data_IF_252178068769
#
_entry.id   IF_252178068769
#
_cell.length_a   1.000
_cell.length_b   1.000
_cell.length_c   1.000
_cell.angle_alpha   90.00
_cell.angle_beta   90.00
_cell.angle_gamma   90.00
#
_symmetry.space_group_name_H-M   'P 1'
#
loop_
_entity.id
_entity.type
_entity.pdbx_description
1 polymer ?
#
# COMPACT_ATOMS: atom_id res chain seq x y z
N UNK A 1 -14.51 74.13 54.89
CA UNK A 1 -13.44 74.70 54.35
C UNK A 1 -12.07 74.57 54.77
N UNK A 2 -11.02 73.66 54.60
CA UNK A 2 -9.75 73.11 54.88
C UNK A 2 -9.24 72.47 54.05
N UNK A 3 -7.49 73.08 53.92
CA UNK A 3 -6.74 72.45 52.72
C UNK A 3 -6.58 70.86 52.52
N UNK A 4 -5.90 70.08 51.53
CA UNK A 4 -5.22 68.97 50.77
C UNK A 4 -4.24 69.01 51.71
N UNK A 5 -3.85 67.52 52.28
CA UNK A 5 -2.36 67.12 51.58
C UNK A 5 -2.66 65.82 51.27
N UNK A 6 -1.77 65.28 50.33
CA UNK A 6 -1.58 63.99 49.34
C UNK A 6 -0.60 63.07 50.29
N UNK A 7 -0.80 61.77 50.34
CA UNK A 7 0.47 61.55 50.70
C UNK A 7 0.75 60.19 49.33
N UNK A 8 1.84 59.72 49.11
CA UNK A 8 2.52 58.96 47.89
C UNK A 8 1.74 57.30 48.87
N UNK A 9 0.88 56.85 47.59
CA UNK A 9 1.21 55.12 48.17
C UNK A 9 2.52 54.73 47.28
N UNK A 10 3.35 53.96 47.93
CA UNK A 10 3.95 53.24 47.45
C UNK A 10 3.58 51.49 46.70
N UNK A 11 3.28 51.22 45.49
CA UNK A 11 2.98 49.97 44.92
C UNK A 11 3.99 49.73 44.89
N UNK A 12 3.98 47.99 46.04
CA UNK A 12 5.70 46.97 45.76
C UNK A 12 4.87 46.10 44.39
N UNK A 13 5.24 46.51 43.49
CA UNK A 13 4.92 45.44 42.30
C UNK A 13 5.68 44.02 43.00
N UNK A 14 5.12 42.75 43.61
CA UNK A 14 5.65 41.61 43.77
C UNK A 14 5.34 40.64 42.19
N UNK A 15 7.03 40.48 41.89
CA UNK A 15 6.85 39.85 40.62
C UNK A 15 6.45 38.07 40.73
N UNK A 16 5.15 37.88 40.70
CA UNK A 16 4.95 36.11 40.45
C UNK A 16 5.25 35.99 39.12
N UNK A 17 6.73 35.21 39.19
CA UNK A 17 7.04 34.15 37.97
C UNK A 17 5.85 33.20 38.24
N UNK A 18 4.63 33.32 36.95
CA UNK A 18 4.64 32.54 36.49
C UNK A 18 5.11 31.55 35.75
N UNK A 19 5.91 30.21 36.01
CA UNK A 19 5.84 28.95 35.53
C UNK A 19 5.06 28.02 34.46
N UNK A 20 5.25 28.37 33.29
CA UNK A 20 4.39 27.69 32.16
C UNK A 20 4.22 26.44 32.93
N UNK A 21 2.21 26.07 33.11
CA UNK A 21 2.20 25.08 33.39
C UNK A 21 2.59 23.91 31.95
N UNK A 22 3.16 23.34 32.43
CA UNK A 22 3.34 22.02 31.23
C UNK A 22 1.84 21.30 31.04
N UNK A 23 1.19 21.98 30.04
CA UNK A 23 -0.61 21.19 29.16
C UNK A 23 0.41 20.02 28.84
N UNK A 24 0.50 18.41 29.83
CA UNK A 24 0.40 17.49 28.68
C UNK A 24 -0.92 17.71 27.78
N UNK A 25 0.09 17.52 26.65
CA UNK A 25 -0.73 17.02 25.71
C UNK A 25 -1.18 16.26 25.44
N UNK A 26 -2.47 15.55 26.46
CA UNK A 26 -2.65 14.10 26.46
C UNK A 26 -4.05 14.42 25.42
N UNK A 27 -3.81 14.24 24.16
CA UNK A 27 -5.11 14.26 23.37
C UNK A 27 -4.59 13.97 21.68
N UNK A 28 -3.32 12.99 21.74
CA UNK A 28 -3.22 12.36 20.37
C UNK A 28 -4.01 10.61 20.30
N UNK A 29 -4.67 10.86 19.85
CA UNK A 29 -5.34 9.40 19.84
C UNK A 29 -4.10 8.10 19.45
N UNK A 30 -4.08 7.81 20.89
CA UNK A 30 -3.16 6.33 20.87
C UNK A 30 -3.98 5.58 19.60
N UNK A 31 -2.95 5.34 19.03
CA UNK A 31 -3.33 4.56 17.56
C UNK A 31 -3.05 3.19 18.52
N UNK A 32 -3.97 2.60 18.75
CA UNK A 32 -4.26 1.42 19.46
C UNK A 32 -3.74 0.05 18.02
N UNK A 33 -2.66 0.05 17.99
CA UNK A 33 -1.59 -1.24 16.61
C UNK A 33 -2.71 -2.08 17.23
N UNK A 34 -4.10 -2.26 15.66
CA UNK A 34 -4.46 -3.76 15.51
C UNK A 34 -3.56 -4.67 15.28
N UNK A 35 -3.44 -5.89 15.85
CA UNK A 35 -3.04 -6.80 15.24
C UNK A 35 -2.39 -6.62 14.06
N UNK A 36 -0.98 -6.91 13.77
CA UNK A 36 -0.95 -7.24 12.10
C UNK A 36 -1.05 -8.52 11.64
N UNK A 37 -1.54 -8.53 10.97
CA UNK A 37 -2.29 -9.59 10.08
C UNK A 37 -0.59 -10.81 9.99
N UNK A 38 -1.24 -11.98 10.38
CA UNK A 38 -0.36 -13.43 10.53
C UNK A 38 0.02 -13.86 9.33
N UNK A 39 0.79 -13.86 8.12
CA UNK A 39 0.72 -14.21 7.03
C UNK A 39 1.94 -15.83 6.82
N UNK A 40 1.13 -16.58 6.36
CA UNK A 40 1.67 -18.14 6.13
C UNK A 40 2.07 -18.09 5.11
N UNK A 41 3.43 -19.43 5.00
CA UNK A 41 4.17 -19.41 3.67
C UNK A 41 2.75 -20.32 2.74
N UNK A 42 2.33 -19.96 1.40
CA UNK A 42 1.68 -20.46 0.96
C UNK A 42 0.45 -19.95 0.91
N UNK A 43 -0.34 -18.74 1.60
CA UNK A 43 -1.65 -18.43 1.73
C UNK A 43 -1.97 -18.03 0.34
N UNK A 44 -3.74 -18.27 0.20
CA UNK A 44 -4.03 -17.85 -0.90
C UNK A 44 -5.33 -16.76 -0.34
N UNK A 45 -4.72 -15.65 -0.50
CA UNK A 45 -5.03 -14.30 -0.25
C UNK A 45 -6.31 -13.58 -1.06
N UNK A 46 -7.59 -13.63 -0.45
CA UNK A 46 -8.53 -12.84 -1.71
C UNK A 46 -8.84 -11.40 -1.13
N UNK A 47 -9.16 -10.85 -2.13
CA UNK A 47 -9.76 -9.35 -2.42
C UNK A 47 -11.01 -9.34 -2.75
N UNK A 48 -11.96 -8.69 -1.98
CA UNK A 48 -13.60 -8.85 -1.98
C UNK A 48 -13.44 -6.72 -1.35
N UNK A 49 -14.73 -6.35 -1.80
CA UNK A 49 -15.61 -5.63 -1.79
C UNK A 49 -15.97 -4.52 -2.93
N UNK A 50 -15.95 -3.17 -2.80
CA UNK A 50 -16.37 -1.92 -3.85
C UNK A 50 -15.50 -2.20 -4.54
N UNK A 51 -15.28 -0.80 -5.62
CA UNK A 51 -14.55 -0.36 -6.82
C UNK A 51 -13.19 -0.22 -6.15
N UNK A 52 -12.88 0.49 -5.36
CA UNK A 52 -11.53 0.36 -4.15
C UNK A 52 -10.41 -0.91 -4.28
N UNK A 53 -11.19 -2.32 -4.31
CA UNK A 53 -10.95 -3.64 -3.99
C UNK A 53 -10.96 -3.67 -5.37
N UNK A 54 -12.07 -3.87 -6.32
CA UNK A 54 -12.15 -3.99 -8.00
C UNK A 54 -10.62 -3.35 -8.38
N UNK A 55 -10.22 -2.43 -8.19
CA UNK A 55 -9.24 -1.54 -8.96
C UNK A 55 -7.96 -1.71 -8.58
N UNK A 56 -7.97 -2.62 -7.46
CA UNK A 56 -6.10 -2.96 -7.25
C UNK A 56 -5.87 -3.79 -8.07
N UNK A 57 -6.52 -4.78 -8.79
CA UNK A 57 -6.32 -5.41 -9.96
C UNK A 57 -5.69 -4.91 -11.01
N UNK A 58 -6.02 -3.43 -11.49
CA UNK A 58 -5.29 -2.54 -12.56
C UNK A 58 -4.25 -2.02 -11.84
N UNK A 59 -4.13 -1.96 -10.43
CA UNK A 59 -2.99 -0.88 -9.87
C UNK A 59 -2.20 -1.76 -8.88
N UNK A 60 -1.37 -3.27 -9.33
CA UNK A 60 -0.92 -4.03 -8.77
C UNK A 60 -0.29 -4.06 -7.61
N UNK A 61 0.12 -2.40 -6.93
CA UNK A 61 1.33 -1.98 -6.18
C UNK A 61 0.66 -2.61 -4.54
N UNK A 62 -0.01 -3.26 -4.35
CA UNK A 62 -0.43 -3.67 -2.77
C UNK A 62 -0.25 -5.00 -2.67
N UNK A 63 -0.60 -5.81 -4.09
CA UNK A 63 0.25 -7.37 -4.44
C UNK A 63 1.77 -7.09 -4.80
N UNK A 64 2.33 -6.71 -5.73
CA UNK A 64 4.15 -6.22 -5.37
C UNK A 64 4.63 -6.20 -4.23
N UNK A 65 4.20 -5.46 -3.54
CA UNK A 65 4.80 -4.75 -1.87
C UNK A 65 4.02 -6.45 -1.17
N UNK A 66 3.08 -6.89 -1.37
CA UNK A 66 3.20 -7.84 -0.42
C UNK A 66 3.65 -9.05 -0.44
N UNK A 67 4.10 -9.17 -2.14
CA UNK A 67 4.56 -10.23 -2.99
C UNK A 67 6.47 -9.96 -2.30
N UNK A 68 6.75 -8.90 -2.73
CA UNK A 68 7.84 -8.80 -2.60
C UNK A 68 8.59 -8.28 -1.39
N UNK A 69 7.60 -7.93 -0.34
CA UNK A 69 8.30 -7.45 1.06
C UNK A 69 7.77 -8.66 2.41
N UNK A 70 7.02 -9.39 1.78
CA UNK A 70 6.81 -10.43 2.83
C UNK A 70 7.90 -11.49 3.22
N UNK A 71 7.74 -11.90 4.82
CA UNK A 71 8.99 -13.07 5.24
C UNK A 71 8.62 -14.02 4.82
N UNK A 72 7.49 -14.23 4.42
CA UNK A 72 7.11 -15.94 3.70
C UNK A 72 6.97 -15.55 2.46
N UNK A 73 6.93 -17.37 1.96
CA UNK A 73 6.98 -17.25 0.65
C UNK A 73 6.44 -17.95 0.00
N UNK A 74 5.57 -17.40 -1.63
CA UNK A 74 4.73 -18.77 -1.67
C UNK A 74 3.45 -17.76 -1.90
N UNK A 75 2.85 -16.63 -1.31
CA UNK A 75 2.02 -16.19 -1.11
C UNK A 75 0.89 -15.89 -2.72
N UNK A 76 -0.35 -16.06 -2.74
CA UNK A 76 -1.02 -16.28 -4.43
C UNK A 76 -2.03 -15.08 -3.97
N UNK A 77 -2.58 -14.46 -4.78
CA UNK A 77 -3.79 -13.48 -4.91
C UNK A 77 -4.58 -13.51 -6.03
N UNK A 78 -5.95 -13.29 -5.52
CA UNK A 78 -7.16 -13.11 -6.51
C UNK A 78 -8.03 -12.12 -5.99
N UNK A 79 -8.53 -11.54 -7.23
CA UNK A 79 -9.50 -10.39 -6.91
C UNK A 79 -10.57 -10.69 -7.23
N UNK A 80 -12.02 -10.93 -6.32
CA UNK A 80 -13.39 -10.63 -6.59
C UNK A 80 -14.22 -9.94 -6.11
N UNK A 81 -13.36 -8.78 -6.05
CA UNK A 81 -14.39 -7.40 -5.75
C UNK A 81 -14.51 -7.16 -6.84
N UNK A 82 -15.94 -6.87 -6.73
CA UNK A 82 -16.78 -5.96 -7.78
C UNK A 82 -16.84 -4.12 -7.91
N UNK A 83 -16.84 -3.69 -8.93
CA UNK A 83 -17.36 -2.39 -8.77
C UNK A 83 -19.28 -1.84 -8.18
N UNK A 84 -19.09 -1.16 -7.18
CA UNK A 84 -20.79 -1.18 -6.42
C UNK A 84 -21.24 -2.16 -5.39
N UNK A 85 -20.20 -3.24 -5.35
CA UNK A 85 -20.76 -4.24 -4.01
C UNK A 85 -20.66 -3.43 -2.49
N UNK A 86 -21.72 -4.03 -1.76
CA UNK A 86 -21.89 -3.41 -0.50
C UNK A 86 -21.88 -4.92 0.35
N UNK A 87 -22.21 -4.99 1.41
CA UNK A 87 -22.16 -6.22 2.24
C UNK A 87 -23.60 -6.62 1.79
N UNK A 88 -24.43 -6.19 1.60
CA UNK A 88 -25.87 -6.69 1.22
C UNK A 88 -26.28 -6.79 -0.10
N UNK A 89 -25.45 -6.28 -0.70
CA UNK A 89 -26.44 -6.00 -2.15
C UNK A 89 -24.81 -6.26 -3.08
N UNK A 90 -24.71 -7.43 -3.90
CA UNK A 90 -23.54 -7.77 -4.48
C UNK A 90 -24.48 -8.44 -5.79
N UNK A 91 -25.31 -7.73 -6.92
CA UNK A 91 -25.94 -8.37 -8.19
C UNK A 91 -25.08 -8.80 -8.89
N UNK A 92 -25.31 -10.27 -9.46
CA UNK A 92 -24.37 -11.22 -10.40
C UNK A 92 -24.89 -11.19 -11.62
N UNK A 93 -24.29 -12.23 -12.67
CA UNK A 93 -24.86 -12.24 -13.88
C UNK A 93 -25.64 -13.52 -13.24
N UNK A 94 -26.93 -14.27 -14.15
CA UNK A 94 -27.98 -15.44 -13.15
C UNK A 94 -26.46 -16.53 -13.69
N UNK A 95 -27.15 -17.31 -12.46
CA UNK A 95 -26.05 -18.98 -12.16
C UNK A 95 -24.49 -18.14 -11.95
N UNK A 96 -24.24 -17.38 -11.51
CA UNK A 96 -22.70 -16.85 -11.65
C UNK A 96 -22.02 -17.32 -10.13
N UNK A 97 -23.10 -18.24 -9.39
CA UNK A 97 -22.24 -18.61 -8.08
C UNK A 97 -22.87 -17.69 -7.08
N UNK A 98 -22.48 -18.36 -5.78
CA UNK A 98 -22.33 -17.26 -4.56
C UNK A 98 -21.13 -16.82 -4.59
N UNK A 99 -20.32 -15.70 -3.35
CA UNK A 99 -19.37 -15.21 -3.17
C UNK A 99 -19.03 -16.55 -2.52
N UNK A 100 -19.23 -17.42 -1.48
CA UNK A 100 -18.54 -18.59 -0.80
C UNK A 100 -18.50 -19.91 -2.06
N UNK A 101 -18.95 -19.57 -2.60
CA UNK A 101 -18.63 -20.60 -3.90
C UNK A 101 -17.16 -20.16 -4.61
N UNK A 102 -17.14 -19.07 -4.86
CA UNK A 102 -15.49 -18.66 -4.94
C UNK A 102 -14.51 -18.33 -4.39
N UNK A 103 -14.85 -18.52 -3.30
CA UNK A 103 -14.09 -18.35 -2.16
C UNK A 103 -13.55 -19.89 -1.48
N UNK A 104 -14.61 -20.44 -2.14
CA UNK A 104 -13.82 -21.93 -1.97
C UNK A 104 -13.09 -22.31 -3.43
N UNK A 105 -13.46 -22.07 -3.79
CA UNK A 105 -12.69 -22.28 -5.91
C UNK A 105 -11.55 -21.86 -5.50
N UNK A 106 -11.26 -20.50 -4.92
CA UNK A 106 -9.97 -20.29 -4.86
C UNK A 106 -9.34 -20.44 -3.39
N UNK A 107 -9.75 -21.60 -2.71
CA UNK A 107 -9.50 -22.07 -1.30
C UNK A 107 -9.05 -21.05 -0.24
N UNK A 108 -9.59 -20.16 -0.22
CA UNK A 108 -9.23 -18.58 0.74
C UNK A 108 -8.63 -18.95 1.77
N UNK A 109 -7.30 -18.70 2.09
CA UNK A 109 -7.15 -18.60 3.70
C UNK A 109 -7.15 -17.51 3.71
N UNK A 110 -6.83 -16.22 3.57
CA UNK A 110 -6.87 -15.01 4.26
C UNK A 110 -7.96 -14.17 3.00
N UNK A 111 -9.04 -13.28 3.92
CA UNK A 111 -9.17 -12.29 2.95
C UNK A 111 -9.43 -11.28 3.70
N UNK A 112 -9.15 -9.94 2.08
CA UNK A 112 -9.03 -8.41 2.84
C UNK A 112 -10.59 -8.30 2.07
N UNK A 113 -11.01 -7.25 3.16
CA UNK A 113 -12.33 -6.95 3.04
C UNK A 113 -12.39 -5.53 2.90
N UNK A 114 -13.28 -5.05 1.86
CA UNK A 114 -13.06 -3.76 1.42
C UNK A 114 -14.39 -2.73 1.06
N UNK A 115 -14.99 -2.76 2.09
CA UNK A 115 -16.67 -2.21 1.79
C UNK A 115 -17.09 -1.09 2.69
N UNK A 116 -17.85 -0.45 2.42
CA UNK A 116 -18.16 0.91 3.53
C UNK A 116 -18.05 2.14 2.28
N UNK A 117 -17.39 2.71 1.28
CA UNK A 117 -17.71 3.62 0.64
C UNK A 117 -19.31 3.79 0.27
N UNK A 118 -19.42 2.55 -0.22
CA UNK A 118 -21.41 2.91 -1.05
C UNK A 118 -22.46 3.12 0.18
N UNK A 119 -21.85 2.41 1.09
CA UNK A 119 -23.01 2.39 2.29
C UNK A 119 -22.96 3.85 2.75
N UNK A 120 -21.71 4.36 2.59
CA UNK A 120 -21.69 5.66 3.91
C UNK A 120 -22.25 6.71 3.10
N UNK A 121 -22.81 6.82 1.94
CA UNK A 121 -24.01 7.16 1.01
C UNK A 121 -25.26 7.41 1.97
N UNK A 122 -25.50 6.39 2.59
CA UNK A 122 -26.70 6.74 3.46
C UNK A 122 -26.32 7.20 4.94
N UNK A 123 -25.61 8.08 5.29
CA UNK A 123 -25.30 8.73 6.24
C UNK A 123 -25.54 8.03 7.67
N UNK A 124 -26.22 9.01 8.72
CA UNK A 124 -26.53 8.73 9.78
C UNK A 124 -27.65 7.38 10.15
N UNK A 125 -28.50 7.71 9.17
CA UNK A 125 -29.95 6.38 9.03
C UNK A 125 -28.93 4.63 9.09
N UNK A 126 -28.11 4.63 7.92
CA UNK A 126 -27.38 3.63 7.47
C UNK A 126 -26.48 3.07 8.17
N UNK A 127 -26.15 4.08 9.52
CA UNK A 127 -24.76 3.26 9.94
C UNK A 127 -25.42 2.04 11.00
N UNK A 128 -26.11 1.77 11.82
CA UNK A 128 -26.65 0.80 12.47
C UNK A 128 -26.85 -0.74 11.36
N UNK A 129 -27.76 -0.28 10.57
CA UNK A 129 -27.48 -1.55 10.10
C UNK A 129 -26.64 -2.21 9.23
N UNK A 130 -25.31 -0.91 8.53
CA UNK A 130 -24.31 -1.17 8.30
C UNK A 130 -23.51 -2.21 9.20
N UNK A 131 -23.16 -1.63 10.75
CA UNK A 131 -22.14 -2.59 11.55
C UNK A 131 -23.51 -4.27 11.92
N UNK A 132 -24.40 -4.14 11.83
CA UNK A 132 -24.90 -5.71 11.84
C UNK A 132 -24.57 -6.65 10.64
N UNK A 133 -24.58 -5.28 9.46
CA UNK A 133 -24.14 -6.55 8.28
C UNK A 133 -22.90 -7.10 8.24
N UNK A 134 -21.62 -6.55 8.82
CA UNK A 134 -20.56 -6.21 9.12
C UNK A 134 -20.57 -7.77 10.53
N UNK A 135 -21.18 -7.17 11.53
CA UNK A 135 -21.55 -8.37 12.64
C UNK A 135 -21.62 -10.20 11.73
N UNK A 136 -23.07 -9.60 11.02
CA UNK A 136 -23.19 -11.06 10.50
C UNK A 136 -22.21 -11.70 9.26
N UNK A 137 -21.67 -11.03 8.71
CA UNK A 137 -20.72 -10.81 7.58
C UNK A 137 -19.40 -11.78 8.21
N UNK A 138 -19.20 -11.28 9.38
CA UNK A 138 -17.43 -11.90 10.14
C UNK A 138 -17.99 -13.25 10.60
N UNK A 139 -19.79 -12.97 11.51
CA UNK A 139 -19.55 -14.42 11.81
C UNK A 139 -19.96 -15.31 10.84
N UNK A 140 -20.55 -15.19 9.66
CA UNK A 140 -20.75 -16.61 8.70
C UNK A 140 -19.18 -16.57 8.19
N UNK A 141 -17.88 -15.95 7.97
CA UNK A 141 -17.10 -16.18 7.46
C UNK A 141 -16.28 -16.88 8.43
N UNK A 142 -16.73 -16.53 9.87
CA UNK A 142 -15.79 -17.46 10.70
C UNK A 142 -16.29 -18.85 10.60
N UNK A 143 -17.49 -18.94 10.47
CA UNK A 143 -17.98 -20.92 10.07
C UNK A 143 -17.83 -20.99 9.21
N UNK A 144 -17.14 -20.43 8.28
CA UNK A 144 -16.58 -21.15 6.59
C UNK A 144 -15.19 -21.85 6.66
N UNK A 145 -15.16 -22.99 5.68
CA UNK A 145 -13.80 -23.20 5.69
C UNK A 145 -13.10 -23.29 4.51
N UNK A 146 -13.53 -22.75 3.45
CA UNK A 146 -12.70 -22.44 2.24
C UNK A 146 -11.70 -23.13 1.52
N UNK A 147 -10.39 -23.33 2.36
CA UNK A 147 -9.72 -23.87 2.36
C UNK A 147 -9.46 -25.57 2.98
N UNK A 148 -10.79 -25.96 3.09
CA UNK A 148 -10.89 -27.36 3.47
C UNK A 148 -10.60 -27.75 5.03
N UNK A 149 -9.99 -26.92 5.63
CA UNK A 149 -8.96 -26.79 6.84
C UNK A 149 -9.54 -26.36 7.97
N UNK A 150 -9.58 -24.99 7.50
CA UNK A 150 -9.70 -23.72 8.83
C UNK A 150 -10.63 -22.49 8.29
N UNK A 151 -11.20 -21.81 9.24
CA UNK A 151 -11.37 -20.62 8.91
C UNK A 151 -10.75 -19.49 7.92
N UNK A 152 -11.23 -19.01 7.34
CA UNK A 152 -10.13 -17.77 6.85
C UNK A 152 -9.60 -16.50 8.10
N UNK A 153 -8.80 -16.07 7.53
CA UNK A 153 -8.66 -14.97 8.43
C UNK A 153 -8.83 -13.70 7.65
N UNK A 154 -9.17 -12.67 8.67
CA UNK A 154 -9.80 -11.83 7.49
C UNK A 154 -9.48 -10.31 8.27
N UNK A 155 -9.20 -9.54 6.98
CA UNK A 155 -8.84 -8.03 7.55
C UNK A 155 -9.27 -7.16 6.76
N UNK A 156 -10.05 -6.17 7.87
CA UNK A 156 -11.02 -4.97 7.26
C UNK A 156 -10.33 -3.53 6.76
N UNK A 157 -10.23 -3.34 5.45
CA UNK A 157 -9.68 -1.86 4.82
C UNK A 157 -10.89 -1.07 4.97
N UNK A 158 -10.47 0.26 5.73
CA UNK A 158 -12.20 1.13 5.43
C UNK A 158 -11.72 1.56 4.28
N UNK A 159 -12.53 2.72 3.95
CA UNK A 159 -12.80 3.41 3.03
C UNK A 159 -11.65 4.55 2.82
N UNK A 160 -11.38 5.20 1.45
CA UNK A 160 -10.42 6.52 1.56
C UNK A 160 -11.61 7.37 2.35
N UNK A 161 -10.63 8.42 2.62
CA UNK A 161 -11.71 10.12 2.12
C UNK A 161 -12.13 10.88 1.30
N UNK A 162 -13.15 11.55 1.06
CA UNK A 162 -13.50 11.52 0.29
C UNK A 162 -12.71 13.23 -0.48
N UNK A 163 -12.12 13.37 -1.13
CA UNK A 163 -10.87 14.29 -1.85
C UNK A 163 -11.70 15.13 -2.14
N UNK A 164 -11.17 16.17 -1.56
CA UNK A 164 -11.89 18.00 -2.51
C UNK A 164 -11.50 18.15 -3.84
N UNK A 165 -11.76 18.02 -4.79
CA UNK A 165 -11.28 17.61 -6.16
C UNK A 165 -12.35 19.49 -6.73
N UNK A 166 -12.14 20.15 -5.88
CA UNK A 166 -13.20 21.53 -6.67
C UNK A 166 -14.51 21.13 -7.42
N UNK A 167 -14.87 22.56 -7.71
CA UNK A 167 -16.06 23.14 -8.64
C UNK A 167 -15.55 22.47 -10.12
N UNK A 168 -16.40 21.35 -11.06
CA UNK A 168 -17.76 21.01 -10.61
C UNK A 168 -18.22 20.21 -9.48
N UNK A 169 -17.19 19.18 -8.88
CA UNK A 169 -17.63 18.43 -8.50
C UNK A 169 -18.09 18.26 -6.83
N UNK A 170 -18.68 17.71 -5.96
CA UNK A 170 -19.75 17.87 -4.44
C UNK A 170 -18.66 18.49 -3.78
N UNK A 171 -18.92 19.26 -2.82
CA UNK A 171 -17.96 19.18 -1.51
C UNK A 171 -18.21 18.30 -0.33
N UNK A 172 -16.84 17.56 0.27
CA UNK A 172 -16.53 16.08 0.00
C UNK A 172 -17.67 16.73 1.89
N UNK A 173 -17.36 17.30 2.33
CA UNK A 173 -17.51 17.60 3.95
C UNK A 173 -18.36 16.85 4.23
N UNK A 174 -19.73 17.03 4.09
CA UNK A 174 -21.09 16.41 4.56
C UNK A 174 -20.90 14.67 4.34
N UNK A 175 -19.77 14.27 3.26
CA UNK A 175 -19.42 12.83 2.35
C UNK A 175 -18.79 12.59 4.01
N UNK A 176 -17.65 13.21 4.34
CA UNK A 176 -16.33 12.80 5.06
C UNK A 176 -16.80 12.71 6.27
N UNK A 177 -18.07 13.64 6.74
CA UNK A 177 -18.26 13.55 7.83
C UNK A 177 -19.16 11.56 8.39
N UNK A 178 -19.86 11.36 7.37
CA UNK A 178 -20.18 9.85 7.08
C UNK A 178 -19.22 9.30 6.58
N UNK A 179 -18.09 8.89 6.27
CA UNK A 179 -17.00 7.85 6.28
C UNK A 179 -16.12 8.08 7.62
N UNK A 180 -15.85 9.17 8.27
CA UNK A 180 -15.58 9.01 9.66
C UNK A 180 -16.55 7.84 10.20
N UNK A 181 -17.62 8.06 10.76
CA UNK A 181 -18.46 7.28 10.96
C UNK A 181 -18.54 5.48 11.00
N UNK A 182 -18.85 6.00 9.79
CA UNK A 182 -18.67 4.22 9.01
C UNK A 182 -17.54 3.88 9.05
N UNK A 183 -16.32 4.76 8.66
CA UNK A 183 -14.98 3.94 9.50
C UNK A 183 -15.02 3.54 11.02
N UNK A 184 -15.28 4.58 11.83
CA UNK A 184 -15.62 4.07 13.63
C UNK A 184 -16.23 2.34 13.77
N UNK A 185 -17.26 2.70 13.04
CA UNK A 185 -17.93 1.57 13.30
C UNK A 185 -17.34 0.48 12.62
N UNK A 186 -16.56 0.44 11.70
CA UNK A 186 -15.63 -1.00 11.00
C UNK A 186 -14.84 -1.46 12.02
N UNK A 187 -13.97 -0.10 12.60
CA UNK A 187 -13.03 -0.88 13.81
C UNK A 187 -13.56 -1.37 14.86
N UNK A 188 -14.63 -0.70 15.27
CA UNK A 188 -15.12 -1.25 16.15
C UNK A 188 -15.77 -3.39 16.65
N UNK A 189 -16.30 -2.72 15.55
CA UNK A 189 -16.66 -4.56 14.71
C UNK A 189 -15.34 -5.31 14.83
N UNK A 190 -13.86 -4.85 13.98
CA UNK A 190 -12.91 -5.46 13.96
C UNK A 190 -12.06 -5.87 15.16
N UNK A 191 -12.21 -4.77 16.17
CA UNK A 191 -11.81 -5.03 17.61
C UNK A 191 -12.65 -5.93 18.35
N UNK A 192 -14.02 -5.88 18.59
CA UNK A 192 -14.71 -7.14 18.85
C UNK A 192 -14.93 -8.37 18.23
N UNK A 193 -14.57 -8.55 16.91
CA UNK A 193 -13.92 -9.92 16.50
C UNK A 193 -12.53 -10.38 16.43
N UNK A 194 -11.76 -8.96 16.99
CA UNK A 194 -10.01 -9.38 17.47
C UNK A 194 -9.46 -9.89 15.93
N UNK A 195 -9.63 -9.06 15.06
CA UNK A 195 -9.60 -9.24 13.65
C UNK A 195 -8.34 -7.73 13.29
N UNK A 196 -7.60 -7.90 12.27
CA UNK A 196 -7.22 -6.90 11.52
C UNK A 196 -7.98 -5.64 11.41
N UNK A 197 -7.53 -4.33 11.44
CA UNK A 197 -8.08 -3.05 10.85
C UNK A 197 -7.02 -2.03 10.55
N UNK A 198 -7.86 -1.73 9.29
CA UNK A 198 -6.78 -0.88 8.12
C UNK A 198 -7.53 0.37 8.02
N UNK A 199 -7.38 1.34 8.59
CA UNK A 199 -7.77 2.61 8.52
C UNK A 199 -7.45 3.37 8.08
N UNK A 200 -7.36 3.54 6.65
CA UNK A 200 -7.35 3.89 5.60
C UNK A 200 -8.18 5.15 5.22
N UNK A 201 -8.74 5.28 5.99
CA UNK A 201 -9.83 5.96 5.88
C UNK A 201 -8.58 8.01 6.21
N UNK A 202 -8.38 7.66 7.68
CA UNK A 202 -7.54 9.15 8.08
C UNK A 202 -6.38 9.37 7.71
N UNK A 203 -5.63 8.01 7.11
CA UNK A 203 -4.59 8.32 6.44
C UNK A 203 -4.68 8.76 5.00
N UNK A 204 -5.65 8.36 4.51
CA UNK A 204 -5.78 9.06 2.73
C UNK A 204 -5.79 10.29 2.59
N UNK A 205 -6.69 10.71 3.92
CA UNK A 205 -7.77 12.08 4.69
C UNK A 205 -6.53 12.70 4.84
N UNK A 206 -4.89 12.64 5.57
CA UNK A 206 -4.19 13.24 5.94
C UNK A 206 -3.31 13.73 4.82
N UNK A 207 -2.89 12.56 3.85
CA UNK A 207 -2.61 12.78 2.72
C UNK A 207 -2.59 13.75 1.60
N UNK A 208 -4.49 13.80 1.50
CA UNK A 208 -4.75 15.01 0.95
C UNK A 208 -4.64 16.45 1.16
N UNK A 209 -4.37 16.30 2.72
CA UNK A 209 -4.38 17.67 2.91
C UNK A 209 -2.17 18.09 3.10
N UNK A 210 -1.69 17.02 2.92
CA UNK A 210 -0.10 17.45 3.11
C UNK A 210 0.13 17.96 1.30
N UNK A 211 -0.44 17.62 0.62
CA UNK A 211 -0.34 18.09 -0.86
C UNK A 211 -1.80 17.95 -1.84
N UNK A 212 -2.11 19.10 -1.50
CA UNK A 212 -3.31 19.57 -2.21
C UNK A 212 -2.50 19.41 -3.80
N UNK A 213 -1.89 19.60 -4.27
CA UNK A 213 -1.40 19.76 -5.65
C UNK A 213 -1.47 18.46 -6.30
N UNK A 214 -0.76 17.67 -5.70
CA UNK A 214 -0.76 15.99 -6.13
C UNK A 214 -1.82 15.36 -5.50
N UNK A 215 -3.08 15.34 -6.47
CA UNK A 215 -4.35 14.64 -6.44
C UNK A 215 -3.82 12.98 -6.19
N UNK A 216 -4.92 12.64 -5.04
CA UNK A 216 -5.17 10.83 -4.80
C UNK A 216 -6.28 9.99 -5.94
N UNK A 217 -6.82 10.63 -6.38
CA UNK A 217 -8.41 10.35 -6.77
C UNK A 217 -8.30 11.13 -8.14
N UNK A 218 -8.84 10.82 -8.91
CA UNK A 218 -9.46 11.09 -10.26
C UNK A 218 -10.72 12.06 -10.13
N UNK A 219 -11.73 11.55 -9.14
CA UNK A 219 -13.30 12.29 -8.96
C UNK A 219 -13.74 12.29 -7.77
N UNK A 220 -12.93 11.98 -6.82
CA UNK A 220 -13.39 12.36 -4.78
C UNK A 220 -13.22 11.31 -4.22
N UNK A 221 -13.70 10.17 -5.28
CA UNK A 221 -13.55 8.84 -4.47
C UNK A 221 -12.77 7.87 -4.69
N UNK A 222 -12.41 7.73 -6.01
CA UNK A 222 -11.64 6.53 -6.89
C UNK A 222 -10.19 6.86 -7.25
N UNK A 223 -9.21 6.23 -6.55
CA UNK A 223 -7.85 6.70 -7.00
C UNK A 223 -7.51 6.73 -8.18
N UNK A 224 -6.25 7.57 -8.59
CA UNK A 224 -5.55 7.22 -10.06
C UNK A 224 -4.63 6.34 -9.48
N UNK A 225 -3.66 6.11 -10.98
CA UNK A 225 -2.59 5.31 -10.27
C UNK A 225 -1.68 5.68 -9.15
N UNK A 226 -1.21 7.18 -9.15
CA UNK A 226 -0.49 7.68 -7.77
C UNK A 226 -1.15 7.07 -6.49
N UNK A 227 -2.34 7.25 -6.68
CA UNK A 227 -3.16 7.30 -5.28
C UNK A 227 -3.05 5.81 -4.87
N UNK A 228 -3.44 4.83 -5.80
CA UNK A 228 -3.20 3.14 -5.65
C UNK A 228 -1.53 3.26 -5.13
N UNK A 229 -0.94 4.15 -5.73
CA UNK A 229 0.67 2.96 -5.64
C UNK A 229 1.10 4.06 -4.05
N UNK A 230 0.45 5.56 -3.63
CA UNK A 230 0.61 5.58 -2.34
C UNK A 230 -0.18 5.32 -0.99
N UNK A 231 -0.94 4.88 -1.53
CA UNK A 231 -1.79 4.09 -0.17
C UNK A 231 -1.50 2.70 -0.26
N UNK A 232 -0.42 1.81 -1.18
CA UNK A 232 -0.61 0.34 -1.41
C UNK A 232 0.63 0.33 -0.26
N UNK A 233 1.92 1.67 -0.20
CA UNK A 233 2.40 1.32 0.55
C UNK A 233 2.34 1.35 2.36
N UNK A 234 1.45 2.40 2.45
CA UNK A 234 0.80 1.99 3.83
C UNK A 234 -0.29 1.33 4.38
N UNK A 235 -0.87 0.47 3.33
CA UNK A 235 -1.83 -0.90 3.66
C UNK A 235 -0.72 -2.10 3.70
N UNK A 236 0.41 -2.27 2.84
CA UNK A 236 1.67 -3.16 2.88
C UNK A 236 2.16 -2.83 4.26
N UNK A 237 2.49 -1.90 4.64
CA UNK A 237 3.13 -1.69 5.96
C UNK A 237 2.26 -2.03 7.52
N UNK A 238 0.73 -2.09 7.20
CA UNK A 238 -0.01 -2.06 8.47
C UNK A 238 -0.10 -4.05 7.97
N UNK A 239 -0.29 -4.12 7.15
CA UNK A 239 -0.63 -5.64 6.89
C UNK A 239 0.30 -6.51 7.34
N UNK A 240 1.65 -6.41 7.29
CA UNK A 240 2.99 -6.73 7.43
C UNK A 240 3.51 -6.47 8.71
N UNK A 241 3.05 -5.80 9.15
CA UNK A 241 3.07 -4.79 10.64
C UNK A 241 4.92 -4.37 10.42
N UNK A 242 5.41 -4.25 9.82
CA UNK A 242 6.87 -3.35 9.47
C UNK A 242 6.89 -2.25 8.61
N UNK A 243 7.61 -1.40 8.99
CA UNK A 243 7.80 -0.60 8.35
C UNK A 243 9.03 -0.68 6.89
N UNK A 244 8.30 -0.20 5.65
CA UNK A 244 8.79 -0.80 4.07
C UNK A 244 9.93 0.31 3.80
N UNK A 245 11.08 0.46 3.50
CA UNK A 245 12.28 0.98 3.17
C UNK A 245 12.96 0.27 1.89
N UNK A 246 13.56 0.89 0.64
CA UNK A 246 14.24 0.28 -0.16
C UNK A 246 15.56 0.44 0.27
N UNK A 247 16.19 -0.72 0.18
CA UNK A 247 17.94 -0.51 0.39
C UNK A 247 18.66 0.62 0.20
N UNK A 248 19.05 1.15 1.59
CA UNK A 248 20.41 2.42 0.97
C UNK A 248 21.62 2.27 1.17
N UNK A 249 22.29 3.15 0.66
CA UNK A 249 23.98 2.86 1.03
C UNK A 249 24.33 4.16 1.10
N UNK A 250 25.23 4.06 2.35
CA UNK A 250 25.75 5.53 2.78
C UNK A 250 27.76 5.04 2.82
N UNK A 251 28.25 5.96 1.99
CA UNK A 251 29.59 5.68 1.70
C UNK A 251 30.70 6.55 2.59
N UNK A 252 31.09 6.41 3.29
CA UNK A 252 32.17 7.77 3.95
C UNK A 252 33.68 7.32 3.61
N UNK A 253 34.22 8.45 2.50
CA UNK A 253 35.25 7.99 1.81
C UNK A 253 36.43 8.32 3.01
N UNK A 254 35.98 9.43 3.85
CA UNK A 254 37.06 9.96 4.47
C UNK A 254 37.57 8.56 5.62
N UNK A 255 36.23 7.84 5.96
CA UNK A 255 36.49 6.74 6.96
C UNK A 255 36.97 5.28 6.27
N UNK A 256 36.78 5.52 4.93
CA UNK A 256 36.77 3.93 4.00
C UNK A 256 35.78 2.62 4.32
N UNK A 257 34.46 3.59 5.39
CA UNK A 257 33.48 2.86 5.51
C UNK A 257 32.42 2.93 4.67
N UNK A 258 31.44 1.94 4.59
CA UNK A 258 30.34 1.72 3.82
C UNK A 258 29.34 1.04 4.28
N UNK A 259 27.79 1.72 5.02
CA UNK A 259 27.14 1.47 5.72
C UNK A 259 26.08 1.42 4.74
N UNK A 260 24.85 0.01 5.31
CA UNK A 260 23.58 0.27 4.07
C UNK A 260 22.64 -0.64 5.27
N UNK A 261 21.43 0.10 4.66
CA UNK A 261 19.88 -0.59 5.71
C UNK A 261 19.40 -1.24 4.48
N UNK A 262 18.99 -2.15 5.02
CA UNK A 262 18.19 -3.51 3.99
C UNK A 262 19.22 -4.42 3.58
N UNK A 263 20.44 -4.19 3.57
CA UNK A 263 21.48 -4.70 2.73
C UNK A 263 22.48 -5.35 3.52
N UNK A 264 23.62 -6.00 3.25
CA UNK A 264 25.08 -6.38 3.09
C UNK A 264 26.04 -5.90 2.36
N UNK A 265 27.07 -5.33 2.82
CA UNK A 265 27.83 -5.07 1.80
C UNK A 265 29.36 -6.00 2.04
N UNK A 266 29.90 -6.59 1.26
CA UNK A 266 31.02 -6.92 1.10
C UNK A 266 32.34 -6.67 0.27
N UNK A 267 33.38 -6.98 0.25
CA UNK A 267 34.56 -6.58 -0.70
C UNK A 267 34.49 -5.28 -1.27
N UNK A 268 34.65 -3.92 -0.25
CA UNK A 268 35.05 -2.90 -0.58
C UNK A 268 36.27 -2.63 -1.14
N UNK A 269 36.54 -1.92 -2.06
CA UNK A 269 37.70 -1.06 -2.14
C UNK A 269 37.91 0.65 -2.58
N UNK A 270 38.73 1.25 -1.91
CA UNK A 270 38.73 2.27 -2.03
C UNK A 270 40.23 2.59 -2.65
N UNK A 271 40.25 3.34 -3.83
CA UNK A 271 40.85 3.89 -4.69
C UNK A 271 41.00 5.60 -4.89
N UNK A 272 41.66 6.58 -5.12
CA UNK A 272 41.52 7.38 -5.41
C UNK A 272 40.61 8.27 -6.57
N UNK A 273 40.35 7.63 -7.48
CA UNK A 273 39.38 7.95 -8.56
C UNK A 273 38.06 6.65 -8.46
N UNK A 274 38.24 5.30 -7.88
CA UNK A 274 37.31 4.84 -7.72
C UNK A 274 36.83 3.82 -6.40
N UNK A 275 35.59 3.80 -6.07
CA UNK A 275 35.27 2.91 -5.62
C UNK A 275 34.45 2.03 -5.85
N UNK A 276 34.91 0.74 -5.10
CA UNK A 276 33.93 -0.66 -5.47
C UNK A 276 33.31 -1.27 -4.35
N UNK A 277 32.36 -1.63 -4.54
CA UNK A 277 31.89 -2.56 -3.25
C UNK A 277 30.86 -3.91 -3.71
N UNK A 278 30.62 -5.02 -3.53
CA UNK A 278 29.45 -5.89 -3.66
C UNK A 278 28.64 -5.37 -2.28
N UNK A 279 27.61 -5.62 -3.08
CA UNK A 279 25.66 -5.33 -1.81
C UNK A 279 24.90 -6.27 -2.16
N UNK A 280 24.48 -7.26 -1.34
CA UNK A 280 23.43 -8.56 -1.14
C UNK A 280 22.04 -7.50 -0.40
N UNK A 281 20.94 -7.48 -1.03
CA UNK A 281 19.77 -6.95 -1.06
C UNK A 281 19.26 -7.95 0.09
N UNK A 282 18.45 -7.56 1.39
CA UNK A 282 17.78 -8.42 1.83
C UNK A 282 16.07 -8.45 1.28
N UNK A 283 15.73 -7.59 0.58
CA UNK A 283 14.31 -7.39 -0.27
C UNK A 283 14.60 -6.46 -1.52
N UNK A 284 13.69 -7.13 -2.40
CA UNK A 284 13.61 -5.90 -3.46
C UNK A 284 13.23 -4.96 -2.96
N UNK A 285 13.76 -3.40 -4.15
CA UNK A 285 13.82 -2.02 -3.57
C UNK A 285 11.76 -1.86 -3.88
N UNK A 286 11.29 -0.58 -2.93
CA UNK A 286 9.91 -0.74 -3.70
C UNK A 286 9.53 0.01 -4.84
N UNK A 287 8.59 -0.12 -5.45
CA UNK A 287 7.98 0.52 -6.80
C UNK A 287 8.33 1.80 -6.87
N UNK A 288 8.92 2.19 -7.97
CA UNK A 288 9.24 3.95 -7.82
C UNK A 288 7.81 4.31 -8.31
N UNK A 289 7.76 5.75 -8.27
CA UNK A 289 6.38 6.50 -8.06
C UNK A 289 5.87 6.57 -9.72
N UNK A 290 4.88 6.60 -9.94
CA UNK A 290 4.00 7.04 -11.47
C UNK A 290 5.10 8.32 -11.84
N UNK A 291 5.71 8.25 -13.33
CA UNK A 291 6.36 9.17 -14.23
C UNK A 291 5.71 10.83 -13.47
N UNK A 292 5.07 11.23 -13.83
CA UNK A 292 4.50 12.08 -13.78
C UNK A 292 3.97 12.84 -12.13
N UNK A 293 4.17 11.99 -11.05
CA UNK A 293 3.74 12.36 -9.76
C UNK A 293 4.66 12.86 -9.41
N UNK A 294 4.26 14.09 -7.94
CA UNK A 294 4.99 14.76 -6.95
C UNK A 294 4.58 13.52 -5.70
N UNK A 295 5.59 13.02 -5.26
CA UNK A 295 6.09 12.14 -4.06
C UNK A 295 5.45 12.87 -3.50
N UNK A 296 4.59 12.60 -2.01
CA UNK A 296 4.84 12.47 -0.91
C UNK A 296 6.62 12.41 -0.12
N UNK A 297 7.40 13.30 0.66
CA UNK A 297 8.53 13.33 1.19
C UNK A 297 8.75 12.21 1.87
N UNK A 298 7.69 11.90 2.60
CA UNK A 298 8.01 10.26 3.26
C UNK A 298 8.01 9.40 2.71
N UNK A 299 7.25 9.26 1.64
CA UNK A 299 7.41 8.44 0.37
C UNK A 299 8.67 8.18 -0.53
N UNK A 300 8.65 9.32 -0.86
CA UNK A 300 10.48 9.64 -1.14
C UNK A 300 11.60 9.41 -0.32
N UNK A 301 11.30 9.38 0.79
CA UNK A 301 12.47 8.71 1.61
C UNK A 301 12.85 7.31 1.63
N UNK A 302 11.77 6.62 1.10
CA UNK A 302 11.89 5.15 1.45
C UNK A 302 12.61 4.66 -0.06
N UNK A 303 12.46 5.49 -0.71
CA UNK A 303 13.36 4.90 -2.14
C UNK A 303 14.62 4.74 -2.04
N UNK A 304 15.17 4.22 -3.39
CA UNK A 304 16.80 3.59 -2.90
C UNK A 304 17.59 4.74 -3.40
N UNK A 305 18.76 4.78 -1.91
CA UNK A 305 19.48 6.08 -2.15
C UNK A 305 20.44 5.66 -1.77
N UNK A 306 21.67 6.23 -2.59
CA UNK A 306 23.07 6.37 -2.11
C UNK A 306 23.49 7.86 -2.19
N UNK A 307 24.20 7.81 -0.61
CA UNK A 307 24.91 9.16 -0.27
C UNK A 307 26.49 8.52 -0.09
N UNK A 308 27.39 9.94 -0.47
CA UNK A 308 28.67 9.65 -0.45
C UNK A 308 29.62 10.73 0.29
N UNK A 309 29.54 10.47 1.11
CA UNK A 309 30.30 11.42 2.22
C UNK A 309 32.11 11.90 1.89
N UNK A 310 32.29 13.57 2.15
CA UNK A 310 33.72 13.45 1.94
C UNK A 310 34.14 12.68 0.39
N UNK A 311 33.16 12.77 -0.90
CA UNK A 311 34.03 12.69 -2.11
C UNK A 311 34.77 13.50 -2.50
N UNK A 312 36.05 13.36 -3.03
CA UNK A 312 36.80 14.65 -3.53
C UNK A 312 36.03 15.38 -4.65
N UNK A 313 36.59 16.24 -5.05
CA UNK A 313 35.68 17.45 -5.91
C UNK A 313 36.29 16.70 -7.14
N UNK A 314 35.31 16.67 -7.81
CA UNK A 314 34.67 15.91 -9.76
C UNK A 314 33.72 15.70 -9.63
N UNK A 315 33.67 15.04 -10.85
CA UNK A 315 31.90 14.16 -11.72
C UNK A 315 32.02 12.81 -11.30
N UNK A 316 31.46 12.03 -11.12
CA UNK A 316 31.53 10.47 -10.76
C UNK A 316 30.30 9.63 -11.41
N UNK A 317 29.68 8.61 -12.10
CA UNK A 317 29.17 7.80 -12.37
C UNK A 317 28.87 6.28 -11.38
N UNK A 318 28.13 6.52 -11.57
CA UNK A 318 27.24 5.02 -10.69
C UNK A 318 27.80 3.91 -11.64
N UNK A 319 28.01 2.91 -11.90
CA UNK A 319 27.60 1.24 -12.44
C UNK A 319 27.37 0.70 -11.82
N UNK A 320 26.09 0.03 -11.84
CA UNK A 320 25.77 -1.25 -10.79
C UNK A 320 25.68 -2.28 -11.91
N UNK A 321 26.58 -3.36 -11.55
CA UNK A 321 26.97 -4.53 -12.88
C UNK A 321 27.00 -4.93 -13.88
N UNK A 322 27.39 -3.15 -14.64
CA UNK A 322 28.53 -2.91 -15.69
C UNK A 322 27.33 -1.99 -15.97
N UNK A 323 26.06 -1.99 -15.49
CA UNK A 323 24.89 -0.85 -16.18
C UNK A 323 25.47 0.81 -15.54
N UNK A 324 25.23 1.66 -16.21
CA UNK A 324 24.96 2.80 -16.05
C UNK A 324 23.69 3.05 -15.27
N UNK A 325 23.98 3.58 -14.14
CA UNK A 325 23.04 4.04 -13.51
C UNK A 325 22.34 5.36 -13.66
N UNK A 326 23.45 6.28 -13.25
CA UNK A 326 23.67 7.73 -12.95
C UNK A 326 24.83 8.40 -12.96
N UNK A 327 24.98 9.65 -12.92
CA UNK A 327 26.31 10.51 -13.26
C UNK A 327 25.90 11.83 -12.42
N UNK A 328 26.84 12.35 -11.58
CA UNK A 328 26.55 13.45 -10.60
C UNK A 328 27.94 13.83 -10.52
N UNK A 329 27.79 15.36 -9.62
CA UNK A 329 29.00 15.88 -9.01
C UNK A 329 28.69 15.33 -8.10
N UNK A 330 30.20 15.57 -7.19
CA UNK A 330 30.37 14.93 -5.28
C UNK A 330 29.38 15.50 -4.83
N UNK A 331 29.07 16.88 -5.00
CA UNK A 331 28.13 17.50 -3.69
C UNK A 331 26.95 16.67 -4.42
N UNK A 332 26.60 16.37 -5.27
CA UNK A 332 24.99 15.83 -5.50
C UNK A 332 25.59 14.56 -4.86
N UNK A 333 26.05 13.86 -4.41
CA UNK A 333 26.34 12.30 -4.16
C UNK A 333 26.54 13.01 -2.41
N UNK A 334 26.89 13.88 -2.08
CA UNK A 334 26.94 14.12 -0.05
C UNK A 334 25.52 14.36 0.18
N UNK A 335 24.12 14.59 -1.06
CA UNK A 335 23.27 15.00 -0.21
C UNK A 335 22.66 13.84 -0.74
N UNK A 336 22.71 12.81 -1.41
CA UNK A 336 22.29 11.38 -1.24
C UNK A 336 21.13 11.65 -2.66
N UNK A 337 21.38 11.13 -3.79
CA UNK A 337 20.54 10.74 -4.64
C UNK A 337 19.77 9.50 -4.91
N UNK A 338 18.49 10.09 -5.01
CA UNK A 338 17.60 8.57 -5.86
C UNK A 338 18.12 7.68 -6.79
N UNK A 339 18.38 6.55 -6.32
CA UNK A 339 18.38 5.64 -7.41
C UNK A 339 17.57 5.23 -8.38
N UNK A 340 17.05 5.97 -9.69
CA UNK A 340 15.67 5.22 -10.20
C UNK A 340 15.82 4.49 -11.27
N UNK A 341 17.19 4.22 -11.64
CA UNK A 341 17.94 3.21 -12.93
C UNK A 341 18.60 1.88 -12.35
N UNK A 342 17.73 1.69 -11.32
CA UNK A 342 18.97 0.24 -10.70
C UNK A 342 18.13 -0.71 -11.72
N UNK A 343 19.05 -2.04 -11.41
CA UNK A 343 18.55 -3.40 -12.26
C UNK A 343 17.65 -4.23 -11.33
N UNK A 344 17.67 -3.83 -10.12
CA UNK A 344 17.10 -4.23 -9.36
C UNK A 344 15.16 -3.34 -9.34
N UNK A 345 15.36 -1.85 -9.21
CA UNK A 345 13.75 -1.90 -10.18
C UNK A 345 13.67 -2.03 -11.28
N UNK A 346 14.10 -2.93 -12.59
CA UNK A 346 13.52 -3.06 -13.71
C UNK A 346 13.13 -4.24 -13.02
N UNK A 347 13.44 -5.17 -12.18
CA UNK A 347 12.97 -6.46 -11.99
C UNK A 347 11.92 -6.56 -10.93
N UNK A 348 11.58 -5.13 -10.25
CA UNK A 348 10.81 -4.90 -9.63
C UNK A 348 9.17 -4.36 -10.60
N UNK A 349 9.71 -3.79 -11.70
CA UNK A 349 8.73 -3.49 -12.89
C UNK A 349 8.20 -5.06 -13.27
N UNK A 350 9.15 -5.73 -13.99
CA UNK A 350 9.09 -7.36 -14.66
C UNK A 350 8.27 -8.01 -13.15
N UNK A 351 8.29 -8.12 -12.28
CA UNK A 351 7.69 -8.72 -11.49
C UNK A 351 6.07 -8.18 -11.17
N UNK A 352 6.19 -6.84 -11.60
CA UNK A 352 4.44 -6.24 -11.51
C UNK A 352 4.07 -6.69 -12.39
N UNK A 353 4.77 -6.44 -13.63
CA UNK A 353 4.01 -6.69 -15.29
C UNK A 353 3.41 -7.92 -15.21
N UNK A 354 3.98 -9.36 -14.75
CA UNK A 354 3.36 -10.36 -14.48
C UNK A 354 2.54 -10.76 -13.91
N UNK A 355 2.65 -10.09 -12.59
CA UNK A 355 1.37 -9.75 -11.56
C UNK A 355 0.35 -9.11 -12.62
N UNK A 356 0.55 -8.12 -13.06
CA UNK A 356 -0.88 -7.29 -14.18
C UNK A 356 -1.29 -7.89 -15.25
N UNK A 357 -0.58 -8.93 -15.80
CA UNK A 357 -1.11 -10.13 -16.33
C UNK A 357 -1.39 -11.15 -15.81
N UNK A 358 -1.02 -11.92 -14.74
CA UNK A 358 -2.18 -12.85 -14.18
C UNK A 358 -3.13 -12.24 -13.76
N UNK A 359 -3.31 -11.20 -13.00
CA UNK A 359 -4.82 -10.91 -12.36
C UNK A 359 -5.60 -10.32 -13.66
N UNK A 360 -5.05 -9.71 -15.08
CA UNK A 360 -6.21 -9.76 -16.22
C UNK A 360 -6.66 -10.98 -16.66
N UNK A 361 -5.75 -12.07 -16.59
CA UNK A 361 -6.01 -13.24 -17.14
C UNK A 361 -7.17 -14.10 -16.21
N UNK A 362 -6.83 -13.70 -15.16
CA UNK A 362 -7.70 -14.27 -13.79
C UNK A 362 -9.14 -13.70 -14.10
N UNK A 363 -9.26 -11.97 -14.16
CA UNK A 363 -10.16 -11.73 -14.38
C UNK A 363 -11.24 -12.24 -15.35
N UNK A 364 -10.70 -12.46 -16.96
CA UNK A 364 -11.48 -13.30 -17.96
C UNK A 364 -11.86 -14.81 -17.52
N UNK A 365 -10.90 -15.10 -16.23
CA UNK A 365 -11.60 -16.17 -15.89
C UNK A 365 -12.98 -15.98 -14.95
N UNK A 366 -12.87 -15.16 -14.27
CA UNK A 366 -13.59 -14.77 -13.14
C UNK A 366 -14.94 -13.94 -13.83
N UNK A 367 -14.70 -13.26 -14.34
CA UNK A 367 -15.73 -11.95 -15.03
C UNK A 367 -15.50 -12.17 -17.02
N UNK A 368 -15.80 -13.42 -17.30
CA UNK A 368 -16.32 -13.58 -18.74
C UNK A 368 -16.93 -12.52 -19.56
N UNK A 369 -15.75 -12.09 -20.69
CA UNK A 369 -16.82 -11.07 -21.80
C UNK A 369 -17.86 -11.76 -22.25
N UNK A 370 -18.87 -12.46 -21.99
CA UNK A 370 -19.38 -13.12 -22.46
C UNK A 370 -20.31 -13.70 -21.44
N UNK A 371 -20.24 -13.26 -20.28
CA UNK A 371 -21.04 -14.43 -19.08
C UNK A 371 -22.35 -14.82 -19.68
N UNK A 372 -23.46 -14.09 -20.19
CA UNK A 372 -24.61 -15.04 -20.86
C UNK A 372 -24.85 -16.26 -21.12
N UNK A 373 -23.47 -16.15 -22.11
CA UNK A 373 -23.07 -17.71 -22.76
C UNK A 373 -22.28 -19.08 -21.60
N UNK A 374 -22.12 -18.23 -20.73
CA UNK A 374 -21.04 -19.30 -19.48
C UNK A 374 -22.20 -19.67 -18.19
N UNK A 375 -23.00 -18.27 -17.85
CA UNK A 375 -23.90 -18.65 -16.85
C UNK A 375 -25.21 -18.33 -16.99
N UNK A 376 -25.26 -17.74 -17.86
CA UNK A 376 -26.85 -16.95 -18.21
C UNK A 376 -27.76 -17.91 -18.77
N UNK A 377 -28.50 -17.23 -19.52
CA UNK A 377 -29.49 -18.01 -19.88
C UNK A 377 -29.39 -18.83 -21.47
N UNK A 378 -28.35 -18.30 -21.90
CA UNK A 378 -27.82 -18.52 -23.40
C UNK A 378 -26.97 -20.24 -23.13
N UNK A 379 -26.66 -20.53 -22.27
CA UNK A 379 -25.91 -21.59 -21.60
C UNK A 379 -26.42 -22.73 -22.34
N UNK A 380 -27.40 -23.31 -23.14
CA UNK A 380 -27.92 -24.17 -23.67
C UNK A 380 -28.49 -23.83 -24.70
N UNK A 381 -28.65 -24.23 -26.10
CA UNK A 381 -27.80 -25.55 -26.72
C UNK A 381 -26.49 -25.31 -26.96
N UNK A 382 -25.46 -24.38 -26.52
CA UNK A 382 -24.09 -24.39 -27.01
C UNK A 382 -24.06 -22.36 -27.33
N UNK A 383 -23.33 -21.97 -26.80
CA UNK A 383 -22.71 -20.56 -27.11
C UNK A 383 -21.11 -21.59 -26.91
N UNK A 384 -20.87 -21.74 -28.24
CA UNK A 384 -19.65 -22.32 -28.79
C UNK A 384 -19.00 -23.25 -27.59
N UNK A 385 -18.30 -24.47 -28.07
CA UNK A 385 -17.93 -25.45 -28.04
C UNK A 385 -15.92 -25.34 -27.21
N UNK A 386 -15.76 -24.05 -27.64
CA UNK A 386 -14.30 -23.93 -26.83
C UNK A 386 -13.78 -23.33 -25.87
N UNK A 387 -15.30 -22.75 -24.80
CA UNK A 387 -15.13 -22.33 -23.56
C UNK A 387 -14.05 -22.93 -22.41
N UNK A 388 -14.88 -24.41 -22.17
CA UNK A 388 -14.25 -25.09 -21.57
C UNK A 388 -12.44 -25.32 -21.44
N UNK A 389 -12.38 -25.90 -22.90
CA UNK A 389 -10.81 -25.82 -22.99
C UNK A 389 -9.87 -24.30 -22.72
N UNK A 390 -10.81 -23.34 -23.29
CA UNK A 390 -9.85 -22.15 -23.14
C UNK A 390 -9.58 -21.61 -21.43
N UNK A 391 -10.71 -22.08 -20.66
CA UNK A 391 -10.87 -21.56 -18.85
C UNK A 391 -9.82 -22.48 -18.53
N UNK A 392 -9.33 -23.59 -18.88
CA UNK A 392 -8.27 -24.37 -18.83
C UNK A 392 -6.58 -23.87 -18.79
N UNK A 393 -6.66 -23.29 -20.24
CA UNK A 393 -5.75 -22.82 -20.64
C UNK A 393 -4.94 -21.50 -19.82
N UNK A 394 -6.05 -20.83 -19.83
CA UNK A 394 -5.88 -19.22 -18.89
C UNK A 394 -6.00 -19.79 -17.41
N UNK A 395 -6.17 -21.19 -16.94
CA UNK A 395 -5.61 -21.36 -15.64
C UNK A 395 -4.38 -22.12 -15.57
N UNK A 396 -3.80 -22.69 -17.07
CA UNK A 396 -2.39 -23.14 -17.25
C UNK A 396 -1.16 -21.53 -17.13
N UNK A 397 -1.76 -20.67 -18.02
CA UNK A 397 -1.03 -19.58 -18.15
C UNK A 397 -0.98 -18.61 -16.72
N UNK A 398 -2.24 -18.59 -15.83
CA UNK A 398 -2.11 -18.42 -14.56
C UNK A 398 -0.89 -18.61 -13.57
N UNK A 399 -1.17 -20.31 -13.69
CA UNK A 399 0.58 -20.91 -12.91
C UNK A 399 1.73 -20.70 -13.33
N UNK A 400 1.66 -20.74 -14.69
CA UNK A 400 2.97 -20.34 -15.15
C UNK A 400 3.59 -19.49 -14.95
N UNK A 401 2.19 -17.70 -14.82
CA UNK A 401 2.69 -16.55 -14.29
C UNK A 401 2.98 -16.44 -12.87
N UNK A 402 2.56 -17.11 -11.79
CA UNK A 402 2.52 -17.43 -10.32
C UNK A 402 3.89 -18.27 -10.23
N UNK A 403 4.44 -19.53 -11.11
CA UNK A 403 5.88 -19.87 -10.88
C UNK A 403 6.94 -18.79 -11.06
N UNK A 404 6.56 -18.15 -12.22
CA UNK A 404 7.54 -16.45 -12.57
C UNK A 404 7.88 -15.72 -11.52
N UNK A 405 6.66 -15.46 -10.81
CA UNK A 405 6.09 -14.30 -9.92
C UNK A 405 6.76 -14.44 -8.48
N UNK A 406 6.64 -16.03 -8.16
CA UNK A 406 7.73 -16.58 -7.13
C UNK A 406 9.22 -16.68 -7.44
N UNK A 407 9.73 -17.25 -8.44
CA UNK A 407 11.21 -16.62 -8.43
C UNK A 407 11.67 -15.26 -8.85
N UNK A 408 10.76 -14.30 -9.22
CA UNK A 408 11.43 -12.93 -9.34
C UNK A 408 10.90 -12.17 -7.93
N UNK A 409 10.19 -12.29 -6.79
CA UNK A 409 9.85 -12.01 -5.69
C UNK A 409 10.94 -11.87 -4.35
N UNK A 410 12.25 -12.42 -4.87
CA UNK A 410 13.42 -12.48 -4.57
C UNK A 410 14.46 -11.76 -4.88
N UNK A 411 15.63 -10.74 -3.78
CA UNK A 411 16.55 -10.02 -4.52
C UNK A 411 17.67 -10.76 -5.42
N UNK A 412 18.29 -10.75 -6.26
CA UNK A 412 19.24 -11.22 -7.15
C UNK A 412 20.30 -11.43 -5.78
N UNK A 413 21.40 -12.48 -5.77
CA UNK A 413 22.26 -12.83 -5.55
C UNK A 413 22.87 -12.13 -4.46
N UNK A 414 23.97 -11.52 -5.25
CA UNK A 414 25.08 -10.26 -4.91
C UNK A 414 24.78 -9.22 -6.23
N UNK A 415 25.33 -7.99 -6.51
CA UNK A 415 25.20 -7.06 -7.15
C UNK A 415 26.69 -6.17 -6.60
N UNK A 416 27.41 -6.14 -7.56
CA UNK A 416 28.91 -5.22 -8.15
C UNK A 416 28.30 -3.87 -8.23
N UNK A 417 28.73 -3.24 -7.61
CA UNK A 417 28.73 -1.30 -7.50
C UNK A 417 30.25 -0.39 -7.54
N UNK A 418 29.79 0.02 -8.46
CA UNK A 418 31.09 0.93 -8.55
C UNK A 418 31.17 2.14 -8.68
N UNK A 419 31.64 3.26 -8.16
CA UNK A 419 31.53 4.39 -8.61
C UNK A 419 32.88 5.18 -8.67
N UNK A 420 32.87 5.93 -10.12
CA UNK A 420 33.92 6.21 -10.83
C UNK A 420 33.98 8.02 -11.18
N UNK A 421 35.56 8.38 -10.99
CA UNK A 421 35.44 9.69 -11.70
C UNK A 421 35.66 9.89 -13.17
N UNK A 422 34.98 10.67 -13.82
CA UNK A 422 34.52 10.75 -15.10
C UNK A 422 35.64 11.79 -15.76
N UNK A 423 36.25 12.50 -14.65
CA UNK A 423 36.31 14.14 -15.41
C UNK A 423 38.59 14.31 -14.61
#
# INVERSE_FOLDING_TARGET
>A
MFLRLCPLLLILISSIVLLPANVSDADSPRQVASAALELKAGDRIVFIGNTFADQLRLNNYLETLLTSQAAVPGLTFRNLAWSGDTLKLRPRPLNFGSLDDHLKAQRADVIIACFGMNESFDGEAGLADFTEAWEQFLQHLASQKYNGKSAPRVVIISPIAHENMGSPLPDPVKHNQSLAKYTQAMQSVAERHQIPFVDLYSRSKQMMQENISQKLTRNGIHLNEYGYWAISHFVAEQLLGQDLESPSVVIDVAQKQIEATHAKISGSKFQPDQIEFTLQAESLPLPLPPKVSIPASELLEKQPRLTVKNLPAGKYRLLVDGTQVTEARHSDWARGLLLLNLPSQERVRDLRSDIDRKNELFFYVYRAHNAEYVFGRRTKPFGAVSFPPEMETFGRLIEAREATIKAEARPLEETKWGLFRVD
#
